data_IF_888828009458
#
_entry.id   IF_888828009458
#
_cell.length_a   1.000
_cell.length_b   1.000
_cell.length_c   1.000
_cell.angle_alpha   90.00
_cell.angle_beta   90.00
_cell.angle_gamma   90.00
#
_symmetry.space_group_name_H-M   'P 1'
#
loop_
_entity.id
_entity.type
_entity.pdbx_description
1 polymer ?
#
# COMPACT_ATOMS: atom_id res chain seq x y z
N UNK A 1 22.11 8.11 13.89
CA UNK A 1 23.28 7.44 13.43
C UNK A 1 22.82 5.88 13.05
N UNK A 2 23.25 6.10 11.53
CA UNK A 2 22.92 4.55 11.02
C UNK A 2 23.96 4.93 10.09
N UNK A 3 24.76 4.09 9.98
CA UNK A 3 26.36 3.66 9.90
C UNK A 3 26.68 3.29 8.28
N UNK A 4 25.66 3.12 7.43
CA UNK A 4 25.23 3.22 5.91
C UNK A 4 25.72 1.45 6.04
N UNK A 5 25.94 1.01 6.36
CA UNK A 5 25.92 -0.42 6.00
C UNK A 5 24.75 -1.18 6.19
N UNK A 6 24.25 -1.74 5.14
CA UNK A 6 22.89 -2.50 4.97
C UNK A 6 22.98 -3.54 5.84
N UNK A 7 21.96 -4.13 6.52
CA UNK A 7 22.13 -5.74 7.25
C UNK A 7 22.15 -6.65 5.92
N UNK A 8 22.97 -7.34 7.16
CA UNK A 8 22.84 -9.28 5.83
C UNK A 8 21.67 -9.66 5.92
N UNK A 9 21.24 -10.29 4.73
CA UNK A 9 20.41 -11.29 4.88
C UNK A 9 19.74 -12.38 5.27
N UNK A 10 20.62 -12.96 6.06
CA UNK A 10 21.31 -13.71 6.95
C UNK A 10 21.39 -13.52 8.43
N UNK A 11 21.44 -12.04 8.92
CA UNK A 11 21.27 -11.56 10.32
C UNK A 11 19.95 -11.92 10.98
N UNK A 12 20.50 -12.20 12.36
CA UNK A 12 19.09 -12.50 13.15
C UNK A 12 18.89 -13.97 12.95
N UNK A 13 19.25 -15.16 12.03
CA UNK A 13 18.72 -16.24 11.57
C UNK A 13 19.86 -17.17 12.46
N UNK A 14 19.22 -18.23 12.58
CA UNK A 14 19.77 -19.58 13.08
C UNK A 14 20.65 -20.32 12.61
N UNK A 15 22.28 -20.81 11.99
CA UNK A 15 23.05 -21.38 11.14
C UNK A 15 21.91 -22.78 11.48
N UNK A 16 20.88 -23.34 10.27
CA UNK A 16 20.65 -24.02 10.07
C UNK A 16 19.30 -24.21 8.96
N UNK A 17 18.78 -25.16 7.67
CA UNK A 17 18.46 -25.10 6.80
C UNK A 17 17.30 -25.88 7.41
N UNK A 18 16.32 -25.26 7.11
CA UNK A 18 15.13 -26.00 7.49
C UNK A 18 14.31 -26.85 6.60
N UNK A 19 14.10 -26.51 5.70
CA UNK A 19 13.83 -26.60 4.07
C UNK A 19 14.12 -25.76 2.69
N UNK A 20 14.11 -26.53 2.21
CA UNK A 20 13.90 -26.25 0.71
C UNK A 20 12.75 -25.51 -0.23
N UNK A 21 12.06 -24.76 -0.45
CA UNK A 21 10.52 -24.58 -1.01
C UNK A 21 11.15 -24.26 -2.79
N UNK A 22 10.58 -25.88 -3.44
CA UNK A 22 10.44 -25.41 -4.50
C UNK A 22 9.72 -24.48 -5.63
N UNK A 23 10.36 -24.30 -6.44
CA UNK A 23 9.40 -23.54 -7.74
C UNK A 23 8.63 -24.58 -8.26
N UNK A 24 7.27 -23.34 -7.94
CA UNK A 24 6.47 -24.29 -8.44
C UNK A 24 6.30 -24.54 -10.06
N UNK A 25 5.88 -25.98 -10.40
CA UNK A 25 6.01 -25.96 -11.76
C UNK A 25 4.75 -25.78 -12.09
N UNK A 26 5.03 -25.73 -13.99
CA UNK A 26 3.34 -25.20 -14.66
C UNK A 26 2.27 -26.10 -14.09
N UNK A 27 1.44 -24.95 -13.36
CA UNK A 27 -0.21 -25.27 -13.45
C UNK A 27 -0.44 -25.59 -15.10
N UNK A 28 -0.72 -27.04 -15.13
CA UNK A 28 -2.05 -27.09 -16.86
C UNK A 28 -3.42 -27.35 -16.54
N UNK A 29 -3.92 -26.66 -16.70
CA UNK A 29 -5.42 -26.36 -17.08
C UNK A 29 -5.61 -25.89 -15.68
N UNK A 30 -6.95 -25.45 -15.24
CA UNK A 30 -7.62 -24.43 -14.44
C UNK A 30 -7.65 -23.26 -14.73
N UNK A 31 -9.35 -22.76 -14.40
CA UNK A 31 -9.45 -20.79 -14.30
C UNK A 31 -8.48 -20.34 -14.14
N UNK A 32 -8.60 -19.28 -14.77
CA UNK A 32 -7.47 -18.16 -14.55
C UNK A 32 -7.53 -17.49 -12.86
N UNK A 33 -6.12 -17.16 -12.18
CA UNK A 33 -6.34 -16.24 -11.29
C UNK A 33 -7.18 -15.18 -11.58
N UNK A 34 -8.28 -14.88 -10.89
CA UNK A 34 -8.41 -13.85 -10.50
C UNK A 34 -8.72 -13.19 -8.82
N UNK A 35 -8.86 -11.76 -9.26
CA UNK A 35 -8.73 -11.24 -7.84
C UNK A 35 -10.47 -10.46 -7.68
N UNK A 36 -11.09 -10.73 -6.90
CA UNK A 36 -12.24 -10.77 -6.88
C UNK A 36 -13.07 -10.14 -5.27
N UNK A 37 -13.88 -9.44 -4.83
CA UNK A 37 -14.57 -9.02 -3.48
C UNK A 37 -13.51 -8.02 -3.31
N UNK A 38 -13.16 -7.09 -4.22
CA UNK A 38 -11.96 -6.31 -3.25
C UNK A 38 -12.50 -5.11 -2.28
N UNK A 39 -12.30 -5.04 -1.09
CA UNK A 39 -12.90 -4.15 -0.40
C UNK A 39 -11.92 -3.48 0.48
N UNK A 40 -12.31 -2.17 0.82
CA UNK A 40 -11.01 -1.06 1.82
C UNK A 40 -11.30 -1.43 3.56
N UNK A 41 -10.14 -1.87 3.59
CA UNK A 41 -10.32 -2.06 5.36
C UNK A 41 -9.81 -0.90 6.45
N UNK A 42 -8.47 -0.37 5.81
CA UNK A 42 -8.00 1.25 6.49
C UNK A 42 -7.02 1.62 5.30
N UNK A 43 -6.93 3.20 5.53
CA UNK A 43 -5.46 3.43 5.56
C UNK A 43 -4.65 4.51 6.25
N UNK A 44 -3.32 5.01 5.57
CA UNK A 44 -2.49 5.39 6.73
C UNK A 44 -1.15 5.93 6.44
N UNK A 45 -1.31 7.15 6.45
CA UNK A 45 -0.07 8.44 6.25
C UNK A 45 1.07 8.70 7.17
N UNK A 46 2.45 8.24 7.27
CA UNK A 46 3.26 8.47 7.67
C UNK A 46 3.74 9.56 7.75
N UNK A 47 3.97 10.36 8.90
CA UNK A 47 4.63 11.89 9.07
C UNK A 47 5.68 11.76 9.25
N UNK A 48 6.78 12.69 8.95
CA UNK A 48 8.54 13.37 9.67
C UNK A 48 8.26 13.62 10.97
N UNK A 49 8.01 12.90 11.97
CA UNK A 49 8.12 13.59 13.28
C UNK A 49 9.13 12.63 14.48
N UNK A 50 8.99 12.66 15.58
CA UNK A 50 10.47 12.32 16.71
C UNK A 50 9.71 10.91 16.76
N UNK A 51 8.57 10.74 17.24
CA UNK A 51 7.86 9.43 17.49
C UNK A 51 7.32 8.57 16.44
N UNK A 52 7.29 7.28 16.12
CA UNK A 52 6.20 7.07 15.36
C UNK A 52 4.90 7.31 15.08
N UNK A 53 4.50 8.35 13.85
CA UNK A 53 3.28 8.88 13.51
C UNK A 53 2.91 8.81 12.71
N UNK A 54 1.91 8.40 12.63
CA UNK A 54 0.42 8.18 11.44
C UNK A 54 -0.89 9.10 11.48
N UNK A 55 -1.07 10.01 10.19
CA UNK A 55 -2.22 10.17 10.11
C UNK A 55 -3.49 9.18 9.45
N UNK A 56 -4.74 9.18 10.48
CA UNK A 56 -5.44 8.37 9.54
C UNK A 56 -7.09 8.94 9.59
N UNK A 57 -7.57 8.58 8.98
CA UNK A 57 -7.13 7.58 7.23
C UNK A 57 -5.80 8.43 7.03
N UNK A 58 -5.50 9.49 7.19
CA UNK A 58 -4.68 9.76 5.59
C UNK A 58 -5.35 10.20 4.76
N UNK A 59 -4.25 10.41 3.30
CA UNK A 59 -4.49 10.53 1.73
C UNK A 59 -3.30 10.09 1.30
N UNK A 60 -3.56 9.61 0.23
CA UNK A 60 -2.58 10.13 -1.31
C UNK A 60 -2.67 11.78 -1.52
N UNK A 61 -1.22 11.94 -2.09
CA UNK A 61 -1.45 13.16 -2.79
C UNK A 61 -2.65 13.55 -3.88
N UNK A 62 -2.71 14.44 -4.20
CA UNK A 62 -3.82 14.51 -5.27
C UNK A 62 -3.34 14.80 -6.41
N UNK A 63 -3.98 13.90 -7.67
CA UNK A 63 -3.27 14.21 -8.79
C UNK A 63 -3.60 15.73 -9.48
N UNK A 64 -3.03 16.39 -10.16
CA UNK A 64 -3.00 17.54 -11.04
C UNK A 64 -3.10 17.30 -12.20
N UNK A 65 -4.48 18.27 -12.74
CA UNK A 65 -4.81 18.11 -14.27
C UNK A 65 -4.33 19.21 -15.24
N UNK A 66 -3.82 20.36 -14.22
CA UNK A 66 -3.78 21.83 -14.25
C UNK A 66 -2.16 22.10 -14.97
N UNK A 67 -1.59 20.83 -14.53
CA UNK A 67 0.12 21.08 -15.17
C UNK A 67 0.46 21.82 -16.70
N UNK A 68 0.45 22.45 -16.94
CA UNK A 68 1.02 23.03 -18.46
C UNK A 68 2.50 22.51 -18.66
N UNK A 69 2.65 21.62 -19.94
CA UNK A 69 3.96 21.54 -20.25
C UNK A 69 4.50 21.77 -21.25
N UNK A 70 5.71 21.81 -21.85
CA UNK A 70 6.45 21.32 -21.39
C UNK A 70 7.23 22.08 -19.89
N UNK A 71 7.54 20.65 -18.89
CA UNK A 71 7.93 21.53 -17.59
C UNK A 71 8.94 20.92 -16.87
N UNK A 72 10.51 21.26 -16.67
CA UNK A 72 11.54 21.29 -16.01
C UNK A 72 11.60 20.66 -14.94
N UNK A 73 11.86 19.48 -13.80
CA UNK A 73 12.45 19.16 -12.61
C UNK A 73 13.37 19.13 -12.24
N UNK A 74 14.31 19.08 -11.41
CA UNK A 74 15.62 18.74 -10.69
C UNK A 74 15.44 17.32 -10.47
N UNK A 75 16.81 16.98 -10.71
CA UNK A 75 16.83 15.58 -10.02
C UNK A 75 16.60 15.50 -8.47
N UNK A 76 16.39 13.81 -8.33
CA UNK A 76 15.80 13.20 -7.23
C UNK A 76 16.90 13.63 -6.02
N UNK A 77 16.64 14.85 -4.96
CA UNK A 77 17.92 14.28 -4.33
C UNK A 77 17.31 14.09 -2.62
N UNK A 78 18.53 13.56 -1.80
CA UNK A 78 17.68 13.20 -0.15
C UNK A 78 17.63 11.87 -0.21
N UNK A 79 17.15 11.64 0.99
CA UNK A 79 16.67 10.03 1.51
C UNK A 79 15.43 9.62 1.08
N UNK A 80 15.13 8.24 0.14
CA UNK A 80 14.09 7.88 0.09
C UNK A 80 13.69 6.83 0.88
N UNK A 81 12.45 6.47 1.48
CA UNK A 81 11.90 5.43 2.44
C UNK A 81 11.81 3.92 1.21
N UNK A 82 12.55 2.88 1.38
CA UNK A 82 12.44 1.46 1.25
C UNK A 82 11.62 0.97 1.72
N UNK A 83 11.31 0.83 2.78
CA UNK A 83 10.18 0.59 3.48
C UNK A 83 10.43 1.55 4.96
N UNK A 84 8.96 2.55 4.69
CA UNK A 84 8.89 3.57 5.83
C UNK A 84 8.54 2.58 7.15
N UNK A 85 7.94 1.42 7.11
CA UNK A 85 6.76 0.52 8.05
C UNK A 85 8.11 0.50 9.34
N UNK A 86 9.06 -0.54 8.65
CA UNK A 86 10.15 -0.97 8.81
C UNK A 86 11.52 -0.25 9.69
N UNK A 87 11.28 0.58 8.69
CA UNK A 87 12.14 2.02 9.40
C UNK A 87 11.72 2.82 10.79
N UNK A 88 10.11 2.97 10.27
CA UNK A 88 9.59 3.78 11.56
C UNK A 88 9.45 2.79 12.78
N UNK A 89 9.02 2.04 12.35
CA UNK A 89 8.34 0.75 13.71
C UNK A 89 8.96 -0.46 13.11
N UNK A 90 10.31 -0.88 13.67
CA UNK A 90 10.75 -1.68 13.49
C UNK A 90 11.23 -3.02 13.91
N UNK A 91 9.73 -2.96 15.29
CA UNK A 91 9.49 -4.02 16.15
C UNK A 91 8.46 -4.77 15.63
N UNK A 92 7.47 -3.93 14.97
CA UNK A 92 6.27 -4.36 14.37
C UNK A 92 5.65 -3.63 13.16
N UNK A 93 6.23 -3.89 12.21
CA UNK A 93 6.32 -3.05 11.11
C UNK A 93 4.64 -3.32 10.06
N UNK A 94 4.28 -4.30 10.87
CA UNK A 94 2.54 -4.29 10.11
C UNK A 94 1.59 -4.64 11.09
N UNK A 95 2.34 -3.20 12.26
CA UNK A 95 1.31 -3.31 13.39
C UNK A 95 -0.12 -1.94 13.20
N UNK A 96 0.43 -1.11 12.06
CA UNK A 96 -0.17 -0.08 11.59
C UNK A 96 -1.36 -0.37 10.79
N UNK A 97 -1.66 -1.49 10.04
CA UNK A 97 -2.51 -2.26 9.45
C UNK A 97 -3.36 -2.06 10.23
N UNK A 98 -3.45 -2.33 11.78
CA UNK A 98 -4.50 -3.11 13.13
C UNK A 98 -4.81 -1.81 13.52
N UNK A 99 -3.97 -0.64 13.98
CA UNK A 99 -4.04 0.70 14.26
C UNK A 99 -4.84 1.33 13.39
N UNK A 100 -4.27 1.33 12.43
CA UNK A 100 -5.82 2.20 11.18
C UNK A 100 -6.93 1.74 11.02
N UNK A 101 -7.39 0.18 11.32
CA UNK A 101 -8.01 -0.33 11.46
C UNK A 101 -9.25 -0.31 12.13
N UNK A 102 -8.53 -0.15 13.47
CA UNK A 102 -9.40 -0.26 14.81
C UNK A 102 -10.00 1.35 14.66
N UNK A 103 -9.44 2.40 14.29
CA UNK A 103 -9.65 3.78 13.96
C UNK A 103 -10.86 3.61 13.07
N UNK A 104 -10.69 2.74 11.42
CA UNK A 104 -11.73 3.28 10.42
C UNK A 104 -13.00 2.35 11.04
N UNK A 105 -12.92 1.32 11.33
CA UNK A 105 -13.57 0.03 11.69
C UNK A 105 -14.95 0.75 12.88
N UNK A 106 -14.34 1.41 14.06
CA UNK A 106 -15.20 1.96 14.71
C UNK A 106 -15.90 3.09 13.89
N UNK A 107 -15.36 4.05 12.87
CA UNK A 107 -16.53 4.45 11.88
C UNK A 107 -17.09 3.67 11.24
N UNK A 108 -17.17 2.86 10.97
CA UNK A 108 -18.12 2.03 10.31
C UNK A 108 -17.64 1.92 8.97
N UNK A 109 -16.58 1.84 8.47
CA UNK A 109 -15.43 1.75 7.17
C UNK A 109 -14.95 0.14 7.06
N UNK A 110 -15.07 -0.40 8.13
CA UNK A 110 -14.79 -1.79 7.75
C UNK A 110 -15.67 -2.76 8.37
N UNK A 111 -15.72 -3.87 8.11
CA UNK A 111 -16.16 -5.07 8.55
C UNK A 111 -15.74 -6.59 9.11
N UNK A 112 -14.09 -6.16 8.65
CA UNK A 112 -13.35 -7.10 8.22
C UNK A 112 -12.69 -8.07 9.47
N UNK A 113 -13.16 -9.70 9.18
CA UNK A 113 -13.29 -10.31 10.66
C UNK A 113 -11.91 -11.32 10.52
N UNK A 114 -10.73 -10.72 11.38
CA UNK A 114 -9.45 -11.45 11.74
C UNK A 114 -9.04 -12.54 11.27
N UNK A 115 -9.74 -13.25 12.16
CA UNK A 115 -9.81 -14.90 11.90
C UNK A 115 -10.49 -15.89 10.67
N UNK A 116 -11.05 -14.63 9.78
CA UNK A 116 -11.71 -14.97 8.21
C UNK A 116 -10.72 -15.14 7.15
N UNK A 117 -9.00 -14.31 7.54
CA UNK A 117 -7.85 -14.10 6.85
C UNK A 117 -7.07 -15.12 6.95
N UNK A 118 -6.42 -15.65 5.01
CA UNK A 118 -5.75 -16.75 4.84
C UNK A 118 -4.19 -16.26 5.03
N UNK A 119 -4.48 -15.12 4.56
CA UNK A 119 -2.81 -14.34 4.24
C UNK A 119 -2.52 -13.11 4.65
N UNK A 120 -1.87 -12.31 5.60
CA UNK A 120 -1.53 -10.79 5.57
C UNK A 120 -0.25 -10.75 5.37
N UNK A 121 -0.24 -9.64 4.23
CA UNK A 121 1.01 -9.30 3.87
C UNK A 121 1.13 -7.69 3.66
N UNK A 122 2.72 -7.39 2.93
CA UNK A 122 2.32 -6.38 1.58
C UNK A 122 2.63 -6.49 0.45
N UNK A 123 2.34 -5.71 -0.62
CA UNK A 123 2.39 -5.75 -2.39
C UNK A 123 3.86 -6.30 -2.42
N UNK A 124 4.88 -6.05 -1.64
CA UNK A 124 6.26 -5.81 -2.00
C UNK A 124 6.62 -7.64 -1.85
N UNK A 125 6.26 -7.66 -0.99
CA UNK A 125 6.45 -9.37 -0.09
C UNK A 125 6.22 -10.49 -1.64
N UNK A 126 4.40 -9.92 -2.19
CA UNK A 126 4.04 -11.20 -3.02
C UNK A 126 4.59 -10.51 -4.39
N UNK A 127 5.31 -9.18 -4.87
CA UNK A 127 6.28 -9.21 -5.98
C UNK A 127 7.54 -9.78 -5.45
N UNK A 128 8.18 -10.19 -4.76
CA UNK A 128 9.26 -10.81 -4.45
C UNK A 128 8.90 -12.17 -4.47
N UNK A 129 7.55 -12.90 -4.23
CA UNK A 129 7.39 -14.24 -4.34
C UNK A 129 6.99 -14.87 -6.03
N UNK A 130 6.15 -13.78 -6.77
CA UNK A 130 5.95 -14.22 -7.49
C UNK A 130 7.39 -14.07 -8.66
N UNK A 131 8.32 -13.13 -8.63
CA UNK A 131 9.81 -13.09 -9.10
C UNK A 131 10.43 -14.55 -8.60
N UNK A 132 10.01 -15.25 -7.36
CA UNK A 132 10.55 -16.59 -7.43
C UNK A 132 9.81 -17.66 -8.11
N UNK A 133 8.89 -17.19 -8.52
CA UNK A 133 7.58 -17.98 -8.84
C UNK A 133 8.13 -18.20 -10.84
N UNK A 134 8.58 -16.77 -11.09
CA UNK A 134 8.38 -16.61 -12.69
C UNK A 134 10.38 -16.72 -13.17
N UNK A 135 11.11 -16.12 -12.42
CA UNK A 135 12.69 -16.10 -12.78
C UNK A 135 13.11 -16.85 -12.85
N UNK A 136 14.14 -17.42 -13.38
CA UNK A 136 15.06 -18.56 -13.17
C UNK A 136 16.15 -17.98 -12.47
N UNK A 137 16.03 -16.65 -12.15
CA UNK A 137 17.09 -15.91 -11.39
C UNK A 137 16.84 -14.72 -10.69
N UNK A 138 15.74 -15.06 -9.76
CA UNK A 138 15.39 -13.89 -8.73
C UNK A 138 16.78 -13.04 -8.06
N UNK A 139 16.03 -12.13 -7.88
CA UNK A 139 17.28 -11.40 -6.78
C UNK A 139 16.98 -11.55 -5.50
N UNK A 140 17.89 -11.69 -4.71
CA UNK A 140 17.94 -12.43 -3.29
C UNK A 140 17.05 -11.31 -2.36
N UNK A 141 16.00 -12.28 -1.35
CA UNK A 141 14.97 -11.19 -0.86
C UNK A 141 15.14 -12.06 0.45
N UNK A 142 14.65 -11.40 1.27
CA UNK A 142 14.22 -12.16 2.91
C UNK A 142 12.68 -11.66 3.20
N UNK A 143 11.55 -12.88 3.35
CA UNK A 143 10.17 -12.60 3.98
C UNK A 143 10.11 -13.10 5.42
N UNK A 144 10.08 -12.36 6.62
CA UNK A 144 9.87 -13.31 7.88
C UNK A 144 8.42 -13.87 7.82
N UNK A 145 8.32 -15.10 8.53
CA UNK A 145 7.01 -15.75 8.22
C UNK A 145 6.73 -16.17 9.99
N UNK A 146 4.92 -16.07 10.07
CA UNK A 146 4.68 -16.30 10.95
C UNK A 146 3.45 -17.06 10.67
N UNK A 147 2.57 -17.95 11.26
CA UNK A 147 1.20 -18.17 11.86
C UNK A 147 0.43 -18.02 12.88
N UNK A 148 -0.80 -16.93 12.26
CA UNK A 148 -1.31 -16.12 14.08
C UNK A 148 -2.98 -17.21 13.51
N UNK A 149 -3.45 -17.31 14.40
CA UNK A 149 -4.50 -18.38 14.18
C UNK A 149 -4.06 -19.92 14.29
N UNK A 150 -5.24 -19.92 13.70
CA UNK A 150 -5.09 -21.56 13.54
C UNK A 150 -4.58 -21.66 11.65
N UNK A 151 -4.48 -20.51 11.08
CA UNK A 151 -4.32 -21.11 9.74
C UNK A 151 -3.62 -19.47 8.81
N UNK A 152 -3.68 -18.36 9.43
CA UNK A 152 -3.32 -17.03 9.11
C UNK A 152 -1.68 -17.39 8.97
N UNK A 153 -1.61 -16.77 7.53
CA UNK A 153 0.46 -16.77 7.13
C UNK A 153 0.57 -15.07 7.27
N UNK A 154 1.17 -15.04 8.34
CA UNK A 154 1.98 -13.28 8.36
C UNK A 154 3.04 -13.27 7.67
N UNK A 155 3.16 -12.53 6.51
CA UNK A 155 4.05 -12.37 5.75
C UNK A 155 4.82 -11.07 6.31
N UNK A 156 6.02 -11.30 7.09
CA UNK A 156 6.78 -9.87 7.42
C UNK A 156 7.59 -9.29 6.48
N UNK A 157 7.12 -7.68 5.64
CA UNK A 157 8.32 -7.76 5.20
C UNK A 157 9.68 -7.55 5.29
N UNK A 158 11.01 -7.75 5.15
CA UNK A 158 12.54 -7.92 5.14
C UNK A 158 13.45 -7.36 4.48
N UNK A 159 14.14 -6.06 4.34
CA UNK A 159 15.10 -5.05 3.48
C UNK A 159 16.10 -5.43 4.12
N UNK A 160 17.25 -5.21 3.56
CA UNK A 160 19.08 -5.08 3.92
C UNK A 160 18.85 -3.79 4.66
N UNK A 161 18.41 -2.70 3.58
CA UNK A 161 18.23 -1.27 3.90
C UNK A 161 16.61 -0.58 4.09
N UNK A 162 16.52 0.57 4.80
CA UNK A 162 14.93 0.76 5.20
C UNK A 162 14.80 1.98 4.15
N UNK A 163 15.44 2.27 4.55
CA UNK A 163 16.40 3.88 3.52
C UNK A 163 17.41 3.96 2.46
N UNK A 164 17.34 4.58 1.59
CA UNK A 164 18.82 4.82 0.58
C UNK A 164 18.46 6.16 0.28
N UNK A 165 19.47 6.48 -0.12
CA UNK A 165 20.12 7.69 -0.27
C UNK A 165 20.01 8.25 -2.43
N UNK A 166 19.42 8.92 -2.35
CA UNK A 166 19.50 9.20 -4.05
C UNK A 166 20.65 9.05 -4.61
N UNK A 167 20.83 8.32 -5.90
CA UNK A 167 21.64 8.36 -7.07
C UNK A 167 21.99 9.70 -7.21
N UNK A 168 21.01 10.73 -7.37
CA UNK A 168 20.39 11.92 -8.47
C UNK A 168 20.49 11.19 -9.67
N UNK A 169 20.22 10.02 -9.93
CA UNK A 169 20.03 9.60 -11.46
C UNK A 169 18.45 9.76 -12.10
N UNK A 170 18.04 9.82 -11.02
CA UNK A 170 16.08 9.71 -11.19
C UNK A 170 15.74 10.96 -11.20
N UNK A 171 14.39 11.49 -11.68
CA UNK A 171 13.41 12.46 -11.28
C UNK A 171 11.84 11.67 -10.71
N UNK A 172 11.91 11.00 -10.48
CA UNK A 172 10.26 10.21 -9.73
C UNK A 172 9.95 11.18 -8.66
N UNK A 173 10.50 11.35 -7.56
CA UNK A 173 10.07 12.18 -6.50
C UNK A 173 9.65 13.35 -7.07
N UNK A 174 10.53 14.25 -8.05
CA UNK A 174 10.46 15.83 -8.42
C UNK A 174 9.08 15.44 -9.39
N UNK A 175 9.36 14.63 -10.04
CA UNK A 175 7.71 14.49 -10.83
C UNK A 175 6.53 14.47 -10.26
N UNK A 176 6.51 13.46 -9.61
CA UNK A 176 5.65 13.19 -8.58
C UNK A 176 5.15 14.23 -7.40
N UNK A 177 5.99 15.14 -6.94
CA UNK A 177 5.49 16.65 -6.50
C UNK A 177 5.21 17.41 -7.24
N UNK A 178 5.79 17.50 -8.71
CA UNK A 178 5.32 18.53 -9.55
C UNK A 178 3.54 18.49 -9.78
N UNK A 179 3.32 17.07 -10.06
CA UNK A 179 2.28 16.46 -10.59
C UNK A 179 0.96 16.31 -9.67
N UNK A 180 1.60 16.60 -8.43
CA UNK A 180 0.73 16.36 -7.56
C UNK A 180 0.61 17.57 -6.28
N UNK A 181 -0.49 17.49 -5.55
CA UNK A 181 -0.21 18.68 -4.07
C UNK A 181 -0.80 17.59 -2.92
N UNK A 182 -0.63 18.14 -2.27
CA UNK A 182 -1.07 17.34 -0.51
C UNK A 182 -2.35 17.68 -0.80
N UNK A 183 -3.04 16.70 -0.08
CA UNK A 183 -4.18 16.47 0.43
C UNK A 183 -4.57 17.62 1.38
N UNK A 184 -5.52 18.06 2.01
CA UNK A 184 -6.06 19.04 3.15
C UNK A 184 -5.60 18.08 4.16
N UNK A 185 -4.93 18.72 5.63
CA UNK A 185 -4.38 18.36 6.20
C UNK A 185 -3.66 17.33 6.06
N UNK A 186 -3.37 16.62 5.14
CA UNK A 186 -1.75 15.44 4.66
C UNK A 186 -1.04 16.60 4.43
N UNK A 187 -0.68 17.46 4.46
CA UNK A 187 0.72 18.65 4.19
C UNK A 187 2.04 18.18 5.17
N UNK A 188 2.14 17.83 5.78
CA UNK A 188 3.32 16.79 7.18
C UNK A 188 3.44 15.28 6.14
N UNK A 189 2.40 15.40 5.29
CA UNK A 189 2.90 13.53 5.06
C UNK A 189 4.03 13.32 4.20
N UNK A 190 4.87 12.41 4.34
CA UNK A 190 5.59 12.51 3.40
C UNK A 190 5.29 11.76 1.86
N UNK A 191 6.13 12.07 1.19
CA UNK A 191 5.78 11.69 -0.44
C UNK A 191 5.13 10.09 -0.59
N UNK A 192 6.50 9.60 0.17
CA UNK A 192 6.05 7.63 0.15
C UNK A 192 5.52 7.49 0.93
N UNK A 193 4.82 7.96 1.47
CA UNK A 193 4.11 7.59 3.12
C UNK A 193 2.85 6.97 3.16
N UNK A 194 2.30 7.12 2.57
CA UNK A 194 0.40 6.90 2.31
C UNK A 194 0.58 5.50 1.92
N UNK A 195 -0.31 4.41 2.79
CA UNK A 195 -0.40 3.24 2.71
C UNK A 195 -2.26 2.79 2.73
N UNK A 196 -2.41 1.82 1.96
CA UNK A 196 -4.21 1.48 1.90
C UNK A 196 -3.81 -0.40 2.41
N UNK A 197 -4.26 -0.63 2.97
CA UNK A 197 -5.42 -2.19 3.46
C UNK A 197 -6.36 -1.92 2.43
N UNK A 198 -6.45 -3.46 1.89
CA UNK A 198 -7.71 -3.52 1.28
C UNK A 198 -7.64 -5.25 1.41
N UNK A 199 -8.65 -5.77 1.58
CA UNK A 199 -9.64 -7.49 1.58
C UNK A 199 -9.48 -7.76 0.18
N UNK A 200 -9.26 -8.69 -0.13
CA UNK A 200 -9.58 -9.64 -1.55
C UNK A 200 -9.65 -10.93 -1.63
N UNK A 201 -10.42 -11.93 -2.36
CA UNK A 201 -10.27 -13.12 -2.74
C UNK A 201 -8.94 -13.13 -3.91
N UNK A 202 -7.72 -13.72 -3.59
CA UNK A 202 -6.98 -14.45 -4.75
C UNK A 202 -6.72 -16.13 -5.14
N UNK A 203 -8.38 -15.78 -5.98
CA UNK A 203 -8.81 -17.18 -6.06
C UNK A 203 -9.05 -18.44 -5.01
N UNK A 204 -9.67 -18.11 -4.24
CA UNK A 204 -9.98 -18.81 -3.02
C UNK A 204 -9.30 -18.25 -1.34
N UNK A 205 -7.91 -17.88 -1.77
CA UNK A 205 -7.41 -17.31 -0.55
C UNK A 205 -7.90 -15.61 -0.43
N UNK A 206 -8.49 -15.90 1.10
CA UNK A 206 -8.87 -14.29 1.48
C UNK A 206 -7.69 -13.81 1.96
N UNK A 207 -7.47 -12.75 1.40
CA UNK A 207 -5.77 -11.75 1.36
C UNK A 207 -6.38 -10.94 2.04
N UNK A 208 -5.19 -10.64 3.13
CA UNK A 208 -5.39 -8.58 3.40
C UNK A 208 -3.86 -8.00 3.18
N UNK A 209 -3.62 -7.31 2.34
CA UNK A 209 -3.22 -6.58 1.63
C UNK A 209 -2.60 -4.91 1.62
N UNK A 210 -1.29 -4.86 2.31
CA UNK A 210 -0.74 -3.36 2.36
C UNK A 210 -0.62 -2.20 1.25
N UNK A 211 -0.43 -2.00 0.87
CA UNK A 211 0.29 -1.38 -0.84
C UNK A 211 0.27 0.79 -0.55
N UNK A 212 1.69 0.82 -0.76
CA UNK A 212 1.56 2.04 -0.95
C UNK A 212 0.79 2.77 -2.28
N UNK A 213 -0.04 3.83 -1.82
CA UNK A 213 -0.44 5.29 -3.00
C UNK A 213 0.58 6.16 -3.43
N UNK A 214 0.17 6.56 -4.80
CA UNK A 214 1.60 7.55 -5.00
C UNK A 214 0.58 9.18 -4.99
N UNK A 215 -0.96 8.92 -5.63
CA UNK A 215 -1.42 9.52 -5.93
C UNK A 215 -3.24 9.22 -6.40
N UNK A 216 -3.44 10.03 -5.81
CA UNK A 216 -5.53 9.83 -5.92
C UNK A 216 -6.19 10.64 -7.33
N UNK A 217 -7.15 10.92 -7.80
CA UNK A 217 -7.85 11.78 -8.33
C UNK A 217 -8.52 12.66 -7.43
N UNK A 218 -8.75 14.11 -7.20
CA UNK A 218 -9.46 14.01 -6.59
C UNK A 218 -11.13 13.88 -6.85
N UNK A 219 -11.69 13.91 -5.76
CA UNK A 219 -13.35 13.82 -5.80
C UNK A 219 -14.01 14.59 -6.81
N UNK A 220 -14.44 14.01 -7.83
CA UNK A 220 -15.22 15.22 -8.26
C UNK A 220 -16.09 16.14 -7.88
N UNK A 221 -16.00 17.28 -7.66
CA UNK A 221 -16.78 18.11 -6.98
C UNK A 221 -17.74 17.72 -7.57
N UNK A 222 -19.31 17.71 -6.72
CA UNK A 222 -20.57 17.71 -7.04
C UNK A 222 -20.66 19.20 -7.50
N UNK A 223 -20.60 19.88 -8.92
CA UNK A 223 -21.19 20.61 -9.34
C UNK A 223 -22.43 20.95 -8.69
N UNK A 224 -23.35 21.93 -8.18
CA UNK A 224 -24.13 22.08 -7.89
C UNK A 224 -25.06 21.57 -9.05
N UNK A 225 -25.92 20.85 -8.72
CA UNK A 225 -26.73 20.36 -10.06
C UNK A 225 -27.55 21.39 -10.56
N UNK A 226 -27.27 22.32 -11.14
CA UNK A 226 -28.58 23.30 -11.24
C UNK A 226 -29.88 22.52 -12.38
N UNK A 227 -30.67 21.92 -11.07
CA UNK A 227 -31.85 21.50 -11.52
C UNK A 227 -32.53 22.65 -12.16
N UNK A 228 -32.79 22.57 -13.46
CA UNK A 228 -34.16 22.66 -14.38
C UNK A 228 -34.77 22.44 -13.17
N UNK A 229 -35.91 23.03 -12.66
CA UNK A 229 -36.94 23.30 -12.20
C UNK A 229 -37.74 23.63 -13.44
N UNK A 230 -38.74 22.51 -13.85
CA UNK A 230 -39.62 22.42 -14.77
C UNK A 230 -40.48 23.54 -13.84
N UNK A 231 -40.89 24.63 -14.59
CA UNK A 231 -42.36 25.12 -14.33
C UNK A 231 -43.92 24.74 -14.16
N UNK A 232 -44.11 24.85 -12.62
CA UNK A 232 -45.62 25.69 -12.19
C UNK A 232 -45.70 26.45 -11.02
N UNK A 233 -46.63 27.47 -11.11
CA UNK A 233 -46.51 28.54 -10.16
C UNK A 233 -47.49 27.41 -9.72
N UNK A 234 -46.79 28.13 -7.65
CA UNK A 234 -48.09 28.28 -7.24
C UNK A 234 -47.61 29.58 -5.63
N UNK A 235 -47.85 30.49 -5.57
CA UNK A 235 -47.94 31.88 -4.23
C UNK A 235 -47.84 31.44 -3.56
N UNK A 236 -46.68 31.69 -2.01
CA UNK A 236 -46.62 33.34 -1.41
C UNK A 236 -45.96 33.16 -0.42
N UNK A 237 -45.27 34.74 -0.23
CA UNK A 237 -44.58 34.62 0.84
C UNK A 237 -43.34 34.17 1.38
N UNK A 238 -41.80 34.19 1.28
CA UNK A 238 -41.37 35.27 1.69
C UNK A 238 -41.24 35.52 3.21
N UNK A 239 -39.86 35.07 4.15
CA UNK A 239 -38.61 35.52 4.64
C UNK A 239 -38.20 34.55 5.44
N UNK A 240 -38.31 33.23 5.29
CA UNK A 240 -37.28 32.03 6.22
C UNK A 240 -36.10 31.70 5.17
N UNK A 241 -36.50 31.99 4.47
CA UNK A 241 -35.15 31.47 3.42
C UNK A 241 -33.54 32.10 3.34
N UNK A 242 -33.65 33.55 3.72
CA UNK A 242 -32.07 33.97 4.27
C UNK A 242 -31.87 33.48 5.18
N UNK A 243 -32.26 33.58 6.77
CA UNK A 243 -32.07 33.12 7.78
C UNK A 243 -31.27 31.33 7.89
N UNK A 244 -32.24 30.88 6.95
CA UNK A 244 -31.39 29.45 6.56
C UNK A 244 -30.26 29.38 5.64
N UNK A 245 -30.11 30.79 5.04
CA UNK A 245 -29.10 30.71 4.18
C UNK A 245 -27.49 31.02 5.03
N UNK A 246 -28.41 31.91 5.64
CA UNK A 246 -26.97 32.43 6.60
C UNK A 246 -26.70 31.67 7.84
N UNK A 247 -27.56 31.08 8.38
CA UNK A 247 -27.40 29.62 9.23
C UNK A 247 -26.19 28.86 8.86
N UNK A 248 -26.35 28.66 7.59
CA UNK A 248 -25.21 27.56 6.63
C UNK A 248 -24.31 28.12 6.45
N UNK A 249 -23.75 30.11 6.57
CA UNK A 249 -22.89 30.48 6.31
C UNK A 249 -21.97 31.00 7.39
N UNK A 250 -22.54 30.63 8.60
CA UNK A 250 -21.66 30.76 9.68
C UNK A 250 -20.61 30.13 9.96
N UNK A 251 -19.42 30.69 9.54
CA UNK A 251 -17.63 30.20 9.63
C UNK A 251 -17.31 29.72 10.79
N UNK A 252 -17.51 28.32 10.72
CA UNK A 252 -16.39 27.69 11.34
C UNK A 252 -15.44 27.73 11.12
N UNK A 253 -14.89 28.80 12.09
CA UNK A 253 -13.45 29.36 12.53
C UNK A 253 -12.21 28.20 11.66
N UNK A 254 -11.33 28.76 11.09
CA UNK A 254 -10.10 27.67 10.45
C UNK A 254 -9.81 27.20 11.52
N UNK A 255 -9.30 25.91 11.38
CA UNK A 255 -8.25 25.06 12.21
C UNK A 255 -6.87 26.03 12.33
N UNK A 256 -7.09 26.68 13.64
CA UNK A 256 -6.32 26.57 14.67
C UNK A 256 -5.12 25.68 14.95
N UNK A 257 -3.99 25.26 14.78
CA UNK A 257 -3.42 23.82 14.86
C UNK A 257 -4.17 23.18 16.34
N UNK A 258 -4.85 22.05 15.63
CA UNK A 258 -5.38 21.67 16.69
C UNK A 258 -3.92 20.63 17.68
N UNK A 259 -3.70 20.77 18.68
CA UNK A 259 -2.90 20.28 20.08
C UNK A 259 -3.59 18.72 19.75
N UNK A 260 -2.72 17.90 19.85
CA UNK A 260 -2.97 16.36 19.74
C UNK A 260 -4.31 15.68 20.52
N UNK A 261 -5.35 15.73 20.34
CA UNK A 261 -6.63 15.61 20.64
C UNK A 261 -5.88 14.52 21.82
N UNK A 262 -5.82 14.91 23.16
CA UNK A 262 -5.51 13.49 24.09
C UNK A 262 -7.45 12.93 24.49
N UNK A 263 -7.54 12.54 23.58
CA UNK A 263 -9.19 11.79 23.39
C UNK A 263 -9.35 10.55 23.61
N UNK A 264 -7.88 9.48 23.83
CA UNK A 264 -7.96 8.84 24.83
C UNK A 264 -7.95 8.63 26.52
N UNK A 265 -8.76 8.38 26.92
CA UNK A 265 -9.04 8.53 28.58
C UNK A 265 -8.47 7.35 28.90
N UNK A 266 -7.75 6.44 27.93
CA UNK A 266 -6.98 5.24 28.44
C UNK A 266 -5.58 4.74 28.65
N UNK A 267 -4.60 6.28 27.75
CA UNK A 267 -3.70 6.74 27.77
C UNK A 267 -2.74 5.64 27.04
N UNK A 268 -3.26 4.74 26.82
CA UNK A 268 -2.49 3.68 25.90
C UNK A 268 -1.90 3.79 24.57
N UNK A 269 -1.05 4.88 24.18
CA UNK A 269 -0.52 4.82 23.00
C UNK A 269 -0.16 3.40 22.15
N UNK A 270 -0.81 2.74 21.52
CA UNK A 270 -0.92 1.20 20.82
C UNK A 270 0.60 1.36 20.07
N UNK A 271 1.69 0.67 21.28
CA UNK A 271 3.17 0.02 20.97
C UNK A 271 3.26 1.62 20.82
N UNK A 272 3.41 2.63 21.68
CA UNK A 272 4.45 3.65 20.36
C UNK A 272 3.74 4.74 19.63
N UNK A 273 2.72 3.84 18.80
CA UNK A 273 2.23 4.87 17.63
C UNK A 273 1.49 5.66 17.92
N UNK A 274 1.56 7.18 17.40
CA UNK A 274 1.02 8.37 18.04
C UNK A 274 -0.03 8.20 16.50
N UNK A 275 -1.52 8.42 16.93
CA UNK A 275 -2.54 8.47 15.68
C UNK A 275 -3.19 9.98 15.19
N UNK A 276 -3.00 10.63 14.78
CA UNK A 276 -3.83 11.87 13.95
C UNK A 276 -4.81 11.58 12.84
N UNK A 277 -5.88 12.50 13.71
CA UNK A 277 -7.12 12.12 12.66
C UNK A 277 -6.81 13.34 11.51
N UNK A 278 -6.59 12.55 10.46
CA UNK A 278 -6.73 13.55 9.19
C UNK A 278 -6.47 12.73 7.99
N UNK A 279 -7.00 13.51 6.82
CA UNK A 279 -6.91 13.08 5.48
C UNK A 279 -8.43 12.39 5.39
N UNK A 280 -8.46 11.36 4.51
CA UNK A 280 -10.17 11.12 3.62
C UNK A 280 -10.07 9.62 3.44
N UNK A 281 -11.17 9.07 3.54
CA UNK A 281 -10.92 7.95 2.57
C UNK A 281 -11.64 8.08 1.23
N UNK A 282 -10.61 7.47 0.33
CA UNK A 282 -10.61 8.06 -0.83
C UNK A 282 -11.23 6.26 -1.67
N UNK A 283 -11.84 6.56 -2.93
CA UNK A 283 -12.31 5.26 -3.62
C UNK A 283 -11.50 4.74 -4.27
N UNK A 284 -11.40 3.51 -4.49
CA UNK A 284 -10.48 2.49 -4.71
C UNK A 284 -9.95 2.38 -6.34
N UNK A 285 -11.35 3.33 -7.43
CA UNK A 285 -10.98 3.55 -8.54
C UNK A 285 -10.35 4.90 -8.70
N UNK A 286 -9.96 5.77 -7.63
CA UNK A 286 -9.83 7.06 -7.75
C UNK A 286 -7.77 6.76 -7.68
N UNK A 287 -7.42 5.76 -7.16
CA UNK A 287 -6.25 5.31 -7.12
C UNK A 287 -4.95 5.31 -8.48
N UNK A 288 -4.00 6.29 -8.06
CA UNK A 288 -2.96 6.22 -9.01
C UNK A 288 -1.75 5.53 -8.85
N UNK A 289 -1.05 4.82 -9.27
CA UNK A 289 0.71 5.08 -9.73
C UNK A 289 1.12 6.08 -10.41
N UNK A 290 2.26 6.56 -10.33
CA UNK A 290 3.08 7.58 -10.52
C UNK A 290 4.29 6.71 -11.14
N UNK A 291 4.58 6.88 -12.34
CA UNK A 291 5.70 6.61 -13.05
C UNK A 291 6.49 7.72 -13.61
N UNK A 292 8.02 7.47 -14.01
CA UNK A 292 8.71 8.24 -15.11
C UNK A 292 9.17 7.43 -16.10
N UNK A 293 9.40 7.71 -17.16
CA UNK A 293 10.23 7.47 -18.77
C UNK A 293 10.74 8.15 -19.08
N UNK A 294 11.75 7.90 -19.68
CA UNK A 294 12.50 8.75 -20.65
C UNK A 294 11.74 8.21 -22.08
N UNK A 295 11.41 9.45 -22.76
CA UNK A 295 11.12 9.04 -24.27
C UNK A 295 11.56 8.24 -24.99
N UNK A 296 12.99 7.75 -25.18
CA UNK A 296 13.46 6.73 -25.61
C UNK A 296 12.93 5.25 -25.20
N UNK A 297 13.01 5.22 -24.01
CA UNK A 297 11.82 3.85 -23.05
C UNK A 297 10.94 3.95 -23.08
N UNK A 298 9.66 5.11 -23.38
CA UNK A 298 8.69 5.25 -22.94
C UNK A 298 7.71 4.05 -23.64
N UNK A 299 8.04 3.78 -25.12
CA UNK A 299 7.51 2.73 -25.93
C UNK A 299 7.71 1.17 -25.57
N UNK A 300 8.81 0.99 -24.54
CA UNK A 300 9.27 0.30 -24.51
C UNK A 300 9.10 -0.15 -22.31
N UNK A 301 8.12 0.31 -22.61
CA UNK A 301 8.25 0.10 -20.77
C UNK A 301 7.61 -1.19 -20.57
N UNK A 302 8.20 -1.80 -19.08
CA UNK A 302 8.03 -3.52 -18.95
C UNK A 302 7.05 -3.42 -18.51
N UNK A 303 6.08 -3.80 -19.36
CA UNK A 303 4.35 -4.26 -18.11
C UNK A 303 4.47 -5.30 -17.85
N UNK A 304 5.27 -6.14 -17.80
CA UNK A 304 5.71 -7.90 -17.83
C UNK A 304 6.19 -7.49 -15.96
N UNK A 305 6.88 -6.20 -16.01
CA UNK A 305 7.06 -6.04 -14.19
C UNK A 305 6.26 -5.51 -13.35
N UNK A 306 5.51 -4.09 -14.33
CA UNK A 306 4.52 -3.44 -13.34
C UNK A 306 3.29 -3.56 -13.12
N UNK A 307 2.78 -4.37 -14.91
CA UNK A 307 1.40 -5.04 -14.90
C UNK A 307 1.28 -5.73 -13.44
N UNK A 308 1.92 -6.99 -12.88
CA UNK A 308 1.79 -7.57 -11.39
C UNK A 308 1.69 -6.94 -10.47
N UNK A 309 2.72 -5.89 -10.18
CA UNK A 309 2.18 -4.98 -9.42
C UNK A 309 1.59 -3.67 -8.84
N UNK A 310 0.47 -3.66 -9.86
CA UNK A 310 -0.43 -2.86 -10.20
C UNK A 310 -1.70 -3.88 -9.78
N UNK A 311 -1.35 -5.18 -10.43
CA UNK A 311 -2.88 -5.81 -9.81
C UNK A 311 -3.07 -6.32 -7.89
N UNK A 312 -1.61 -6.78 -8.17
CA UNK A 312 -1.88 -7.00 -6.55
C UNK A 312 -1.98 -6.32 -5.49
N UNK A 313 -1.20 -4.81 -6.38
CA UNK A 313 -2.12 -3.84 -5.28
C UNK A 313 -3.22 -3.20 -5.49
N UNK A 314 -4.04 -3.80 -6.18
CA UNK A 314 -5.59 -2.95 -6.85
C UNK A 314 -5.53 -1.54 -7.29
N UNK A 315 -4.21 -1.04 -7.72
CA UNK A 315 -4.18 0.17 -8.12
C UNK A 315 -4.54 -0.31 -9.68
N UNK A 316 -5.34 0.36 -10.45
CA UNK A 316 -5.47 -0.11 -11.55
C UNK A 316 -5.38 0.95 -12.55
N UNK A 317 -5.03 2.53 -12.41
CA UNK A 317 -4.64 3.75 -13.16
C UNK A 317 -3.13 4.00 -13.05
N UNK A 318 -1.90 4.02 -13.50
CA UNK A 318 -0.78 4.41 -13.85
C UNK A 318 -0.94 5.29 -14.25
N UNK A 319 -0.21 6.48 -14.12
CA UNK A 319 -0.23 8.16 -14.98
C UNK A 319 1.67 7.98 -15.31
N UNK A 320 2.30 7.86 -16.45
CA UNK A 320 3.74 7.92 -16.77
C UNK A 320 4.01 9.05 -17.47
N UNK A 321 4.79 9.68 -16.64
CA UNK A 321 5.85 11.14 -17.04
C UNK A 321 6.81 10.53 -18.36
N UNK A 322 6.65 11.07 -19.25
CA UNK A 322 7.58 10.94 -20.40
C UNK A 322 8.32 12.11 -20.29
N UNK A 323 9.85 11.78 -20.00
CA UNK A 323 10.70 13.09 -20.30
C UNK A 323 12.04 13.15 -21.18
N UNK A 324 12.36 13.90 -21.45
CA UNK A 324 14.39 13.90 -21.71
C UNK A 324 14.66 15.04 -20.66
N UNK A 325 15.56 13.83 -20.53
CA UNK A 325 16.62 14.78 -19.20
C UNK A 325 16.26 15.80 -17.84
N UNK A 326 14.83 15.28 -17.63
CA UNK A 326 14.29 16.01 -16.90
C UNK A 326 13.42 16.89 -17.37
N UNK A 327 12.86 17.17 -18.29
CA UNK A 327 12.03 18.07 -19.03
C UNK A 327 10.94 16.78 -19.91
N UNK A 328 10.01 17.27 -18.65
CA UNK A 328 8.26 16.13 -19.03
C UNK A 328 7.75 17.08 -20.17
N UNK A 329 7.13 16.30 -21.40
CA UNK A 329 6.35 16.97 -22.33
C UNK A 329 4.68 16.38 -22.32
N UNK A 330 4.52 15.04 -21.45
CA UNK A 330 3.15 14.50 -21.70
C UNK A 330 3.42 13.77 -20.37
N UNK A 331 1.83 13.45 -20.00
CA UNK A 331 1.42 12.54 -19.07
C UNK A 331 0.40 11.09 -20.41
N UNK A 332 1.05 10.05 -19.82
CA UNK A 332 0.00 9.35 -20.59
C UNK A 332 -0.95 8.35 -19.38
N UNK A 333 -2.41 8.33 -19.54
CA UNK A 333 -2.90 7.71 -18.52
C UNK A 333 -2.57 6.37 -19.09
N UNK A 334 -2.62 5.20 -18.47
CA UNK A 334 -3.09 3.62 -18.73
C UNK A 334 -3.94 3.03 -17.70
N UNK A 335 -4.56 1.86 -17.88
CA UNK A 335 -5.48 1.03 -17.22
C UNK A 335 -5.36 -0.32 -17.38
N UNK A 336 -5.10 -1.03 -16.10
CA UNK A 336 -4.34 -2.28 -16.59
C UNK A 336 -5.50 -2.98 -16.85
N UNK A 337 -6.87 -3.00 -16.27
CA UNK A 337 -8.28 -3.55 -16.72
C UNK A 337 -8.80 -3.02 -18.17
N UNK A 338 -8.20 -1.90 -18.69
CA UNK A 338 -8.29 -1.85 -20.04
C UNK A 338 -8.43 -3.20 -21.19
N UNK A 339 -8.79 -2.77 -22.38
CA UNK A 339 -8.64 -3.87 -23.29
C UNK A 339 -6.76 -3.65 -24.22
N UNK A 340 -6.74 -2.79 -24.52
CA UNK A 340 -4.88 -2.74 -24.39
C UNK A 340 -4.23 -3.34 -22.92
N UNK A 341 -4.86 -3.86 -22.63
CA UNK A 341 -3.88 -4.95 -21.39
C UNK A 341 -4.25 -6.53 -21.25
N UNK A 342 -4.84 -6.92 -22.08
CA UNK A 342 -5.48 -7.92 -22.46
C UNK A 342 -4.58 -9.01 -22.26
N UNK A 343 -3.35 -9.01 -23.28
CA UNK A 343 -2.39 -9.68 -24.03
C UNK A 343 -1.62 -10.05 -22.33
N UNK A 344 -1.13 -8.48 -21.71
CA UNK A 344 -0.48 -8.49 -20.59
C UNK A 344 -1.43 -9.09 -19.41
N UNK A 345 -2.73 -9.10 -19.65
CA UNK A 345 -2.91 -9.67 -18.63
C UNK A 345 -3.00 -11.60 -18.28
N UNK A 346 -2.86 -11.40 -19.79
CA UNK A 346 -2.98 -13.26 -20.06
C UNK A 346 -1.42 -13.56 -19.83
N UNK A 347 -0.76 -12.64 -20.40
CA UNK A 347 0.60 -13.27 -19.97
C UNK A 347 1.06 -13.14 -18.11
N UNK A 348 0.42 -12.56 -17.74
CA UNK A 348 0.95 -12.70 -16.15
C UNK A 348 0.02 -13.68 -15.61
N UNK A 349 -0.80 -14.90 -16.20
CA UNK A 349 -1.67 -15.85 -15.34
C UNK A 349 -0.57 -17.07 -14.85
N UNK A 350 0.26 -17.25 -15.99
CA UNK A 350 1.06 -18.55 -15.50
C UNK A 350 1.69 -18.34 -14.10
N UNK A 351 2.34 -17.01 -14.13
CA UNK A 351 2.88 -16.58 -12.86
C UNK A 351 2.25 -16.16 -11.64
N UNK A 352 1.36 -15.68 -11.83
CA UNK A 352 0.13 -16.05 -10.86
C UNK A 352 -0.69 -17.60 -10.42
N UNK A 353 -0.75 -18.08 -11.00
CA UNK A 353 -0.93 -19.39 -10.44
C UNK A 353 -0.24 -20.20 -9.91
N UNK A 354 1.21 -19.29 -9.84
CA UNK A 354 2.03 -20.54 -9.25
C UNK A 354 2.44 -19.36 -7.89
N UNK A 355 2.26 -18.21 -8.23
CA UNK A 355 2.45 -17.54 -6.58
C UNK A 355 1.46 -18.44 -5.63
N UNK A 356 -0.13 -18.50 -6.43
CA UNK A 356 -1.39 -18.82 -5.35
C UNK A 356 -0.67 -20.23 -5.37
N UNK A 357 0.10 -21.54 -5.95
CA UNK A 357 -0.28 -22.44 -5.43
C UNK A 357 0.92 -22.16 -4.30
N UNK A 358 2.16 -21.36 -4.22
CA UNK A 358 3.52 -20.88 -3.40
C UNK A 358 2.79 -20.23 -2.24
N UNK A 359 1.73 -19.57 -1.95
CA UNK A 359 0.54 -19.14 -1.09
C UNK A 359 0.33 -20.33 0.07
N UNK A 360 -0.31 -21.06 -1.03
CA UNK A 360 -0.50 -22.18 -0.30
C UNK A 360 -0.07 -23.43 0.43
N UNK A 361 1.24 -23.53 -0.41
CA UNK A 361 2.42 -24.59 0.04
C UNK A 361 2.71 -23.62 1.50
N UNK A 362 3.19 -22.40 1.15
CA UNK A 362 3.73 -21.39 2.68
C UNK A 362 3.04 -21.98 3.74
N UNK A 363 1.64 -21.54 3.46
CA UNK A 363 0.60 -21.66 4.53
C UNK A 363 0.60 -22.88 5.24
N UNK A 364 0.16 -23.89 4.12
CA UNK A 364 0.76 -25.71 5.23
C UNK A 364 1.45 -25.87 5.61
N UNK A 365 2.67 -25.10 5.71
CA UNK A 365 4.46 -25.56 5.65
C UNK A 365 4.06 -25.11 7.46
N UNK A 366 3.58 -23.40 7.26
CA UNK A 366 3.39 -22.91 8.46
C UNK A 366 2.48 -23.48 9.07
N UNK A 367 1.76 -24.25 9.11
CA UNK A 367 0.53 -24.82 9.78
C UNK A 367 1.26 -26.35 10.25
N UNK A 368 1.88 -26.86 9.84
CA UNK A 368 2.79 -28.14 10.02
C UNK A 368 3.71 -27.71 11.24
N UNK A 369 4.23 -27.02 10.85
CA UNK A 369 5.20 -25.99 12.23
C UNK A 369 4.60 -25.47 13.15
N UNK A 370 3.32 -24.97 13.47
CA UNK A 370 2.71 -24.71 14.78
C UNK A 370 3.09 -22.96 14.91
N UNK A 371 2.11 -22.63 15.72
CA UNK A 371 2.04 -20.88 16.09
C UNK A 371 3.21 -20.90 16.98
N UNK A 372 3.69 -21.18 17.24
CA UNK A 372 5.20 -20.98 18.04
C UNK A 372 6.26 -20.61 16.85
N UNK A 373 6.37 -21.32 15.49
CA UNK A 373 7.69 -21.31 14.70
C UNK A 373 7.87 -19.83 14.12
N UNK A 374 9.10 -19.58 14.56
CA UNK A 374 9.32 -17.64 13.84
C UNK A 374 10.61 -18.03 12.86
N UNK A 375 9.45 -18.21 11.31
CA UNK A 375 10.87 -18.57 10.01
C UNK A 375 11.17 -17.43 9.27
N UNK A 376 11.83 -17.54 8.53
CA UNK A 376 11.97 -16.69 7.20
C UNK A 376 12.49 -17.38 6.23
N UNK A 377 11.48 -16.84 4.86
CA UNK A 377 11.81 -17.11 3.62
C UNK A 377 13.85 -16.71 3.40
N UNK A 378 14.18 -16.86 2.58
CA UNK A 378 15.41 -16.64 2.12
C UNK A 378 15.51 -17.26 1.05
N UNK A 379 15.33 -16.36 0.12
CA UNK A 379 15.67 -16.28 -1.19
C UNK A 379 17.48 -15.97 -1.90
N UNK A 380 18.25 -17.06 -2.35
CA UNK A 380 19.67 -16.68 -2.48
C UNK A 380 20.04 -17.59 -3.78
N UNK A 381 20.49 -16.92 -4.94
CA UNK A 381 20.95 -18.00 -5.65
C UNK A 381 20.02 -18.47 -6.30
N UNK A 382 18.43 -18.08 -6.47
CA UNK A 382 17.79 -18.93 -7.21
C UNK A 382 17.02 -19.88 -6.08
N UNK A 383 17.07 -20.12 -5.09
CA UNK A 383 16.85 -21.31 -3.88
C UNK A 383 16.34 -20.44 -3.14
N UNK A 384 15.02 -20.96 -2.83
CA UNK A 384 14.17 -20.44 -1.66
C UNK A 384 14.79 -21.15 -0.33
N UNK A 385 14.74 -20.68 0.78
CA UNK A 385 15.21 -21.61 1.71
C UNK A 385 14.53 -21.21 3.05
N UNK A 386 14.16 -22.13 3.64
CA UNK A 386 13.59 -21.82 5.16
C UNK A 386 14.17 -21.63 5.92
N UNK A 387 14.48 -20.80 7.32
CA UNK A 387 15.54 -20.91 8.33
C UNK A 387 14.36 -20.23 9.71
N UNK A 388 15.03 -20.63 10.51
CA UNK A 388 14.73 -20.09 11.71
C UNK A 388 15.18 -19.10 12.42
N UNK A 389 14.55 -17.54 12.76
CA UNK A 389 14.85 -16.53 13.25
C UNK A 389 15.35 -17.21 14.74
N UNK A 390 16.41 -16.62 15.01
CA UNK A 390 17.54 -16.29 16.40
C UNK A 390 16.01 -15.63 17.66
N UNK A 391 15.55 -14.97 17.08
CA UNK A 391 14.39 -14.21 18.17
C UNK A 391 13.17 -14.73 17.99
N UNK A 392 12.71 -14.30 19.38
CA UNK A 392 11.69 -15.40 19.37
C UNK A 392 10.32 -14.23 19.39
N UNK A 393 10.82 -12.75 18.78
CA UNK A 393 9.36 -11.77 19.14
C UNK A 393 9.04 -12.08 17.66
N UNK A 394 7.42 -11.82 17.91
CA UNK A 394 6.26 -11.85 17.20
C UNK A 394 6.47 -10.80 16.08
N UNK A 395 6.07 -10.98 14.62
CA UNK A 395 5.33 -10.31 13.98
C UNK A 395 4.54 -9.06 14.51
N UNK A 396 3.42 -9.51 15.49
CA UNK A 396 2.65 -8.93 15.93
C UNK A 396 2.59 -9.23 17.69
N UNK A 397 1.65 -7.77 18.11
CA UNK A 397 1.82 -7.89 19.29
C UNK A 397 0.84 -8.69 19.75
N UNK A 398 0.99 -9.51 21.39
CA UNK A 398 -0.19 -11.02 21.49
C UNK A 398 -1.42 -10.15 21.25
N UNK A 399 -1.41 -9.29 22.02
CA UNK A 399 -3.12 -8.77 21.71
C UNK A 399 -3.80 -8.96 20.32
N UNK A 400 -2.75 -8.42 19.37
CA UNK A 400 -3.45 -8.47 17.61
C UNK A 400 -3.33 -9.67 17.33
N UNK A 401 -1.97 -11.07 17.86
CA UNK A 401 -2.06 -11.97 17.95
C UNK A 401 -3.09 -12.48 17.72
N UNK A 402 -3.82 -12.49 19.19
CA UNK A 402 -4.91 -13.37 19.65
C UNK A 402 -6.41 -12.77 18.50
N UNK A 403 -6.49 -11.52 18.03
CA UNK A 403 -7.95 -11.60 16.78
C UNK A 403 -7.91 -12.26 15.90
N UNK A 404 -6.78 -13.42 15.51
CA UNK A 404 -7.12 -14.58 14.86
C UNK A 404 -7.27 -15.80 15.27
N UNK A 405 -7.81 -15.68 16.79
CA UNK A 405 -8.20 -16.77 17.11
C UNK A 405 -9.53 -17.01 17.46
N UNK A 406 -10.11 -15.71 16.86
CA UNK A 406 -11.72 -15.77 16.99
C UNK A 406 -12.80 -16.08 15.52
#
# INVERSE_FOLDING_TARGET
MDDGSGRYILEGLKPGLISIIDKPGPVQGGDDVEISNVEYVASYSWINSAKPTILVPGSPRLWRTDVAYPKRVARDTGTTYVDSNGYRLPQYPLLPIFVAADVLGREGHSTLHWGSVDVLTDRNSLRKLLSFAEDPMPKDFRIDLELAGNWTLLLGRWETKTIEHSTMMGYNDSFERMVTASAPGCEEATLAGHHRVATYDFSGLKMVVRYEVDACFAPASEKPSASKSSTRADTSNSDDSLADALSALSLSKAPSPSTPDDDDKSGKKPYGITIVRAGQVVPQASLVKVKTRSERNAATFKWEQAYPQLLLGQTKTVMIGVHRNGEFYETREVKIDGPDMADTAKAAQPGLKKLRRLLEELQNTMMERGKEARLSLVCRGGVLQVLERKTPKALLPPDIMARFDD
#
